data_IF_224261331637
#
_entry.id   IF_224261331637
#
_cell.length_a   1.000
_cell.length_b   1.000
_cell.length_c   1.000
_cell.angle_alpha   90.00
_cell.angle_beta   90.00
_cell.angle_gamma   90.00
#
_symmetry.space_group_name_H-M   'P 1'
#
loop_
_entity.id
_entity.type
_entity.pdbx_description
1 polymer ?
#
# COMPACT_ATOMS: atom_id res chain seq x y z
N UNK A 1 20.34 -3.42 -104.48
CA UNK A 1 21.29 -4.15 -103.81
C UNK A 1 21.56 -3.53 -102.50
N UNK A 2 21.19 -4.36 -101.75
CA UNK A 2 22.05 -3.91 -99.87
C UNK A 2 22.82 -4.38 -99.79
N UNK A 3 23.88 -3.39 -99.06
CA UNK A 3 24.99 -3.75 -98.62
C UNK A 3 25.05 -2.85 -96.86
N UNK A 4 25.94 -3.70 -96.26
CA UNK A 4 26.44 -4.02 -95.49
C UNK A 4 26.23 -3.73 -93.78
N UNK A 5 27.28 -4.59 -92.80
CA UNK A 5 27.55 -4.44 -91.97
C UNK A 5 26.86 -4.18 -90.59
N UNK A 6 26.80 -5.66 -89.72
CA UNK A 6 26.85 -5.43 -88.35
C UNK A 6 27.73 -5.12 -87.40
N UNK A 7 27.50 -4.47 -86.92
CA UNK A 7 27.72 -4.10 -85.58
C UNK A 7 27.63 -4.10 -84.41
N UNK A 8 28.17 -5.29 -83.27
CA UNK A 8 27.51 -5.59 -82.22
C UNK A 8 28.00 -4.34 -81.32
N UNK A 9 26.58 -3.78 -80.57
CA UNK A 9 26.50 -2.90 -79.50
C UNK A 9 25.63 -3.45 -78.44
N UNK A 10 25.99 -3.01 -77.16
CA UNK A 10 25.72 -3.81 -75.97
C UNK A 10 24.29 -2.64 -75.68
N UNK A 11 23.47 -3.53 -75.23
CA UNK A 11 22.34 -3.09 -74.39
C UNK A 11 22.18 -2.90 -72.92
N UNK A 12 22.86 -2.20 -71.87
CA UNK A 12 22.87 -2.14 -70.78
C UNK A 12 21.37 -1.61 -70.17
N UNK A 13 21.03 -2.53 -69.68
CA UNK A 13 19.04 -2.09 -68.95
C UNK A 13 19.45 -1.52 -67.77
N UNK A 14 19.02 -0.28 -67.30
CA UNK A 14 19.25 0.47 -66.25
C UNK A 14 17.67 0.10 -65.46
N UNK A 15 17.94 -1.32 -64.77
CA UNK A 15 16.45 -1.12 -64.08
C UNK A 15 16.93 -0.50 -62.48
N UNK A 16 16.00 0.89 -62.32
CA UNK A 16 15.58 1.79 -61.13
C UNK A 16 14.99 0.53 -60.01
N UNK A 17 15.56 0.12 -59.64
CA UNK A 17 14.68 -0.42 -58.04
C UNK A 17 14.12 0.56 -56.92
N UNK A 18 13.02 0.50 -57.33
CA UNK A 18 12.76 1.29 -55.78
C UNK A 18 12.65 0.39 -54.33
N UNK A 19 13.51 0.75 -54.05
CA UNK A 19 13.68 0.51 -52.24
C UNK A 19 12.63 0.85 -51.35
N UNK A 20 11.23 0.15 -51.82
CA UNK A 20 10.62 1.02 -50.44
C UNK A 20 11.13 -0.09 -49.15
N UNK A 21 11.57 0.74 -48.25
CA UNK A 21 11.66 0.72 -46.90
C UNK A 21 10.51 0.07 -46.03
N UNK A 22 9.76 -1.22 -45.97
CA UNK A 22 8.93 -1.86 -45.25
C UNK A 22 9.68 -2.23 -44.02
N UNK A 23 9.23 -1.31 -43.23
CA UNK A 23 9.28 -1.01 -41.57
C UNK A 23 8.68 -2.48 -41.56
N UNK A 24 9.60 -3.48 -40.78
CA UNK A 24 9.17 -4.73 -40.16
C UNK A 24 8.68 -4.48 -38.82
N UNK A 25 7.31 -4.15 -38.48
CA UNK A 25 6.68 -4.41 -37.23
C UNK A 25 7.59 -5.26 -36.28
N UNK A 26 8.03 -4.55 -35.04
CA UNK A 26 8.42 -5.75 -34.08
C UNK A 26 7.39 -6.51 -34.02
N UNK A 27 8.00 -7.89 -34.11
CA UNK A 27 7.37 -9.17 -33.82
C UNK A 27 7.56 -9.08 -32.16
N UNK A 28 6.07 -8.19 -31.28
CA UNK A 28 6.22 -8.70 -30.33
C UNK A 28 5.86 -10.11 -30.11
N UNK A 29 6.85 -11.09 -29.66
CA UNK A 29 7.43 -12.35 -29.17
C UNK A 29 6.07 -12.69 -27.74
N UNK A 30 4.65 -12.71 -27.93
CA UNK A 30 3.70 -13.15 -26.92
C UNK A 30 4.14 -14.73 -26.16
N UNK A 31 4.69 -14.60 -25.39
CA UNK A 31 5.05 -16.11 -24.69
C UNK A 31 4.01 -16.69 -23.92
N UNK A 32 2.88 -15.96 -24.36
CA UNK A 32 1.83 -16.35 -22.72
C UNK A 32 1.13 -17.77 -23.30
N UNK A 33 1.49 -17.94 -24.21
CA UNK A 33 1.07 -19.24 -24.91
C UNK A 33 2.00 -20.54 -24.96
N UNK A 34 2.93 -20.19 -24.18
CA UNK A 34 3.91 -21.27 -23.83
C UNK A 34 3.78 -22.32 -22.51
N UNK A 35 2.85 -21.71 -21.94
CA UNK A 35 2.44 -23.14 -20.62
C UNK A 35 2.96 -22.99 -19.71
N UNK A 36 4.62 -21.98 -20.02
CA UNK A 36 5.31 -21.79 -18.54
C UNK A 36 4.99 -21.15 -17.55
N UNK A 37 5.12 -22.25 -16.05
CA UNK A 37 4.18 -21.71 -14.85
C UNK A 37 4.86 -20.39 -14.41
N UNK A 38 3.83 -19.42 -14.38
CA UNK A 38 3.63 -18.28 -13.96
C UNK A 38 4.31 -17.97 -12.62
N UNK A 39 5.72 -17.80 -12.41
CA UNK A 39 6.69 -17.83 -11.65
C UNK A 39 5.88 -17.32 -10.00
N UNK A 40 6.20 -18.57 -9.34
CA UNK A 40 5.53 -19.19 -8.19
C UNK A 40 5.85 -17.48 -7.34
N UNK A 41 4.91 -17.29 -6.48
CA UNK A 41 5.22 -16.19 -5.59
C UNK A 41 6.32 -16.48 -4.46
N UNK A 42 7.31 -15.75 -4.62
CA UNK A 42 8.62 -15.52 -4.06
C UNK A 42 8.68 -17.01 -3.01
N UNK A 43 9.12 -17.91 -3.29
CA UNK A 43 9.66 -18.98 -2.78
C UNK A 43 10.43 -19.15 -1.57
N UNK A 44 10.95 -17.76 -1.01
CA UNK A 44 11.35 -17.81 0.06
C UNK A 44 10.29 -17.32 1.35
N UNK A 45 9.13 -17.06 1.23
CA UNK A 45 7.82 -15.98 1.58
C UNK A 45 6.80 -17.85 2.46
N UNK A 46 7.17 -18.07 3.60
CA UNK A 46 6.16 -19.17 4.02
C UNK A 46 4.92 -18.53 5.21
N UNK A 47 4.91 -17.64 5.60
CA UNK A 47 3.40 -16.96 5.77
C UNK A 47 3.47 -15.27 5.87
N UNK A 48 2.74 -15.02 6.78
CA UNK A 48 2.24 -13.48 7.30
C UNK A 48 2.67 -13.09 8.52
N UNK A 49 2.84 -11.80 8.78
CA UNK A 49 2.87 -11.08 10.25
C UNK A 49 1.21 -10.15 10.29
N UNK A 50 0.79 -9.96 10.27
CA UNK A 50 -0.22 -9.49 10.90
C UNK A 50 -0.14 -8.38 11.87
N UNK A 51 -0.48 -6.86 12.04
CA UNK A 51 -0.15 -6.29 13.08
C UNK A 51 -1.56 -5.52 12.48
N UNK A 52 -2.21 -5.32 13.67
CA UNK A 52 -3.73 -4.96 14.69
C UNK A 52 -4.00 -3.84 15.41
N UNK A 53 -4.72 -3.04 15.63
CA UNK A 53 -5.63 -2.35 17.00
C UNK A 53 -6.63 -3.47 16.87
N UNK A 54 -7.34 -3.49 18.19
CA UNK A 54 -9.14 -3.92 18.73
C UNK A 54 -9.24 -2.65 18.97
N UNK A 55 -10.49 -2.58 18.41
CA UNK A 55 -11.57 -1.42 18.44
C UNK A 55 -11.16 -0.45 19.54
N UNK A 56 -11.39 -0.65 20.92
CA UNK A 56 -11.82 -0.37 22.36
C UNK A 56 -10.31 -0.62 23.40
N UNK A 57 -9.29 -1.79 22.54
CA UNK A 57 -7.63 -1.49 23.06
C UNK A 57 -6.92 -1.14 21.91
N UNK A 58 -6.95 0.18 22.14
CA UNK A 58 -5.86 1.58 20.81
C UNK A 58 -4.16 0.66 21.34
N UNK A 59 -3.92 -0.69 21.29
CA UNK A 59 -2.47 -1.48 21.29
C UNK A 59 -2.05 -1.88 19.95
N UNK A 60 -1.08 -2.34 19.81
CA UNK A 60 -0.37 -3.35 18.71
C UNK A 60 -0.32 -4.27 18.94
N UNK A 61 -1.33 -5.48 18.33
CA UNK A 61 -1.77 -6.67 18.16
C UNK A 61 -1.17 -7.71 17.17
N UNK A 62 0.04 -8.51 17.12
CA UNK A 62 0.34 -9.60 16.20
C UNK A 62 -0.28 -10.35 16.17
N UNK A 63 -0.42 -11.40 14.85
CA UNK A 63 -1.14 -12.58 14.36
C UNK A 63 0.05 -12.58 13.35
N UNK A 64 0.10 -14.22 13.52
CA UNK A 64 0.84 -15.22 12.41
C UNK A 64 0.47 -16.11 12.05
N UNK A 65 -0.02 -16.05 10.71
CA UNK A 65 -0.64 -16.81 9.64
C UNK A 65 -0.20 -18.39 9.81
N UNK A 66 -1.76 -19.29 10.20
CA UNK A 66 -1.51 -20.66 10.15
C UNK A 66 -0.79 -21.30 9.11
N UNK A 67 0.61 -21.47 8.99
CA UNK A 67 1.47 -21.80 7.78
C UNK A 67 1.32 -20.90 6.87
N UNK A 68 1.55 -21.29 5.24
CA UNK A 68 1.43 -19.70 4.87
C UNK A 68 0.17 -19.64 3.82
N UNK A 69 -1.08 -19.85 4.71
CA UNK A 69 -2.66 -19.01 4.48
C UNK A 69 -2.54 -17.75 4.97
N UNK A 70 -3.18 -17.00 3.47
CA UNK A 70 -3.14 -15.70 3.65
C UNK A 70 -4.34 -15.21 5.07
N UNK A 71 -5.11 -15.97 4.40
CA UNK A 71 -6.64 -15.53 5.68
C UNK A 71 -6.79 -16.47 6.74
N UNK A 72 -5.77 -17.00 7.31
CA UNK A 72 -5.72 -18.07 8.31
C UNK A 72 -5.04 -17.38 9.42
N UNK A 73 -4.89 -16.90 10.91
CA UNK A 73 -4.26 -16.34 11.25
C UNK A 73 -4.57 -17.07 12.95
N UNK A 74 -3.19 -16.49 13.93
CA UNK A 74 -3.34 -17.09 15.30
C UNK A 74 -2.84 -15.78 16.13
N UNK A 75 -3.25 -15.27 16.99
CA UNK A 75 -2.50 -14.27 17.76
C UNK A 75 -0.66 -15.15 18.29
N UNK A 76 -0.53 -14.27 17.90
CA UNK A 76 0.90 -13.44 19.09
C UNK A 76 0.89 -13.54 20.40
N UNK A 77 2.13 -13.56 20.96
CA UNK A 77 1.75 -13.02 22.73
C UNK A 77 0.56 -13.67 23.40
N UNK A 78 0.32 -14.53 22.95
CA UNK A 78 -1.16 -15.65 23.61
C UNK A 78 -2.19 -14.51 23.63
N UNK A 79 -2.39 -13.26 22.83
CA UNK A 79 -3.72 -12.50 22.12
C UNK A 79 -3.26 -11.43 23.71
N UNK A 80 -2.26 -10.74 23.66
CA UNK A 80 -2.19 -9.59 24.18
C UNK A 80 -0.96 -8.48 23.51
N UNK A 81 -1.59 -7.77 24.25
CA UNK A 81 -0.80 -6.46 23.16
C UNK A 81 1.22 -6.86 23.45
N UNK A 82 1.77 -6.59 21.98
CA UNK A 82 2.65 -6.24 21.97
C UNK A 82 3.75 -5.22 21.76
N UNK A 83 2.86 -3.74 21.76
CA UNK A 83 3.26 -2.66 22.01
C UNK A 83 1.82 -1.83 22.66
N UNK A 84 2.42 -1.33 23.83
CA UNK A 84 1.05 -0.36 24.41
C UNK A 84 1.83 1.25 24.60
N UNK A 85 1.40 1.87 23.42
CA UNK A 85 1.77 3.32 23.59
C UNK A 85 1.86 4.40 25.14
N UNK A 86 3.44 4.71 25.42
CA UNK A 86 3.19 5.54 26.44
C UNK A 86 3.30 6.84 26.26
N UNK A 87 3.52 7.24 25.05
CA UNK A 87 3.62 8.48 25.04
C UNK A 87 2.02 8.78 24.15
N UNK A 88 1.65 10.60 23.70
CA UNK A 88 0.37 11.18 22.94
C UNK A 88 -0.75 11.04 23.97
N UNK A 89 -1.72 10.26 23.18
CA UNK A 89 -3.26 9.96 23.94
C UNK A 89 -3.04 8.55 25.07
N UNK A 90 -1.90 7.99 24.85
CA UNK A 90 -1.64 6.71 25.22
C UNK A 90 -2.40 5.91 24.24
N UNK A 91 -2.84 5.78 23.13
CA UNK A 91 -3.24 4.83 22.55
C UNK A 91 -3.25 5.03 20.90
N UNK A 92 -3.00 3.66 19.82
CA UNK A 92 -2.25 3.79 18.96
C UNK A 92 -3.39 3.22 18.44
N UNK A 93 -3.69 3.36 16.67
CA UNK A 93 -4.55 3.01 15.73
C UNK A 93 -3.95 2.58 14.65
N UNK A 94 -4.44 1.77 13.75
CA UNK A 94 -3.99 1.83 12.50
C UNK A 94 -2.47 1.21 12.33
N UNK A 95 -2.21 0.56 13.03
CA UNK A 95 -0.34 -0.11 12.48
C UNK A 95 0.05 -0.64 12.00
N UNK A 96 0.78 0.15 10.98
CA UNK A 96 1.68 -0.40 9.73
C UNK A 96 2.98 -0.64 9.88
N UNK A 97 3.17 -2.08 9.62
CA UNK A 97 4.68 -2.67 9.55
C UNK A 97 5.37 -2.12 7.88
N UNK A 98 6.41 -1.40 8.33
CA UNK A 98 7.26 -0.85 7.31
C UNK A 98 8.37 -1.53 7.19
N UNK A 99 8.94 -2.54 6.40
CA UNK A 99 10.18 -3.07 5.91
C UNK A 99 10.77 -2.14 5.61
N UNK A 100 11.94 -1.83 5.96
CA UNK A 100 13.54 -1.80 6.01
C UNK A 100 13.74 -1.31 4.19
N UNK A 101 14.09 -0.30 3.72
CA UNK A 101 14.53 -0.19 2.29
C UNK A 101 15.96 0.10 2.16
N UNK A 102 16.67 0.19 0.96
CA UNK A 102 18.17 0.39 0.58
C UNK A 102 18.87 -0.15 1.72
N UNK A 103 19.76 -0.01 2.47
CA UNK A 103 20.80 -1.23 2.89
C UNK A 103 19.70 -1.71 4.55
N UNK A 104 18.74 -1.03 4.88
CA UNK A 104 17.87 -2.01 5.97
C UNK A 104 17.00 -2.55 5.06
N UNK A 105 17.36 -3.41 3.70
CA UNK A 105 16.32 -4.07 3.43
C UNK A 105 16.59 -5.50 4.09
N UNK A 106 15.22 -6.16 4.62
CA UNK A 106 15.15 -7.38 5.00
C UNK A 106 15.98 -7.25 6.75
N UNK A 107 16.28 -6.07 6.74
CA UNK A 107 17.37 -6.32 8.57
C UNK A 107 16.93 -5.76 9.63
N UNK A 108 15.86 -4.64 9.38
CA UNK A 108 14.84 -3.52 10.07
C UNK A 108 14.01 -3.13 9.54
N UNK A 109 12.93 -3.32 9.94
CA UNK A 109 11.34 -2.85 10.00
C UNK A 109 11.13 -1.48 10.87
N UNK A 110 10.03 -0.72 10.98
CA UNK A 110 9.31 0.37 11.47
C UNK A 110 8.04 -0.39 11.51
N UNK A 111 7.48 0.22 12.43
CA UNK A 111 6.07 0.48 12.78
C UNK A 111 5.69 1.88 12.67
N UNK A 112 4.42 2.10 12.45
CA UNK A 112 3.88 3.61 11.96
C UNK A 112 2.30 3.37 12.75
N UNK A 113 1.81 4.54 13.16
CA UNK A 113 0.40 4.03 13.73
C UNK A 113 -0.03 5.44 14.30
N UNK A 114 -1.38 5.66 14.20
CA UNK A 114 -2.38 6.88 14.87
C UNK A 114 -2.06 7.15 16.25
N UNK A 115 -1.75 8.39 16.43
CA UNK A 115 -2.26 8.88 17.80
C UNK A 115 -3.41 8.98 18.40
N UNK A 116 -4.23 8.23 18.64
CA UNK A 116 -5.48 8.20 19.14
C UNK A 116 -5.96 6.72 19.84
N UNK A 117 -6.57 7.46 21.52
CA UNK A 117 -6.87 6.89 21.93
C UNK A 117 -8.72 7.49 22.13
N UNK A 118 -9.69 7.18 21.52
CA UNK A 118 -10.70 7.35 20.92
C UNK A 118 -11.89 7.48 22.20
N UNK A 119 -11.63 6.05 23.30
CA UNK A 119 -12.21 6.03 24.46
C UNK A 119 -11.93 7.87 25.45
N UNK A 120 -11.02 8.88 25.84
CA UNK A 120 -10.20 9.45 25.92
C UNK A 120 -10.73 10.87 25.59
N UNK A 121 -11.34 10.87 24.33
CA UNK A 121 -11.98 12.29 23.88
C UNK A 121 -13.46 11.95 22.65
N UNK A 122 -13.62 12.93 22.23
CA UNK A 122 -15.09 12.23 20.98
C UNK A 122 -14.79 12.22 19.69
N UNK A 123 -15.35 11.75 18.97
CA UNK A 123 -15.11 11.51 17.51
C UNK A 123 -15.22 13.40 16.45
N UNK A 124 -15.72 14.05 17.12
CA UNK A 124 -15.86 15.06 16.47
C UNK A 124 -14.21 15.87 17.20
N UNK A 125 -13.55 15.98 18.32
CA UNK A 125 -12.41 16.58 18.80
C UNK A 125 -11.37 15.97 18.37
N UNK A 126 -11.34 14.56 18.26
CA UNK A 126 -10.13 13.79 17.43
C UNK A 126 -9.99 14.31 16.31
N UNK A 127 -10.89 14.95 15.26
CA UNK A 127 -11.02 15.55 13.99
C UNK A 127 -10.61 16.83 14.13
N UNK A 128 -10.84 17.52 15.09
CA UNK A 128 -10.76 19.01 14.73
C UNK A 128 -9.48 19.77 15.42
N UNK A 129 -9.04 18.59 16.41
CA UNK A 129 -8.14 19.32 17.46
C UNK A 129 -7.17 18.06 17.75
N UNK A 130 -7.25 16.87 17.10
CA UNK A 130 -6.63 16.23 17.46
C UNK A 130 -4.84 15.76 17.31
N UNK A 131 -4.40 14.74 17.33
CA UNK A 131 -3.06 14.88 17.42
C UNK A 131 -2.79 15.06 16.30
N UNK A 132 -1.39 15.54 15.80
CA UNK A 132 -0.89 15.92 14.62
C UNK A 132 0.45 15.32 14.45
N UNK A 133 1.03 13.96 15.05
CA UNK A 133 2.15 12.97 15.24
C UNK A 133 1.73 12.09 14.84
N UNK A 134 2.48 11.26 14.32
CA UNK A 134 2.71 9.68 13.83
C UNK A 134 3.10 9.13 15.45
N UNK A 135 2.86 7.65 15.57
CA UNK A 135 3.81 7.09 16.49
C UNK A 135 4.66 6.32 15.40
N UNK A 136 6.16 5.79 16.30
CA UNK A 136 6.96 5.00 15.18
C UNK A 136 7.91 4.50 16.24
N UNK A 137 8.02 3.07 16.05
CA UNK A 137 8.70 1.96 16.57
C UNK A 137 9.57 1.85 15.71
N UNK A 138 11.00 0.82 16.24
CA UNK A 138 11.62 0.09 15.08
C UNK A 138 11.94 -1.37 15.79
N UNK A 139 12.31 -2.37 14.67
CA UNK A 139 12.78 -3.89 15.23
C UNK A 139 13.70 -3.89 14.30
N UNK A 140 14.75 -4.63 14.60
CA UNK A 140 15.80 -5.78 13.84
C UNK A 140 15.20 -7.45 13.75
N UNK A 141 14.44 -7.81 14.12
CA UNK A 141 13.95 -9.00 15.03
C UNK A 141 12.62 -9.78 14.70
N UNK A 142 11.68 -8.36 14.26
CA UNK A 142 10.15 -8.32 13.98
C UNK A 142 9.41 -9.11 15.53
N UNK A 143 10.37 -8.94 16.46
CA UNK A 143 9.72 -9.66 17.59
C UNK A 143 9.48 -8.58 19.13
N UNK A 144 11.14 -8.32 18.74
CA UNK A 144 11.97 -6.93 19.60
C UNK A 144 11.44 -5.06 19.11
N UNK A 145 10.53 -4.80 19.86
CA UNK A 145 10.00 -3.18 19.62
C UNK A 145 10.65 -2.46 20.69
N UNK A 146 11.01 -1.26 19.83
CA UNK A 146 11.99 -0.13 20.86
C UNK A 146 11.87 1.25 20.00
N UNK A 147 12.08 2.10 21.07
CA UNK A 147 12.51 3.37 20.43
C UNK A 147 11.00 4.06 19.75
N UNK A 148 10.09 4.02 20.83
CA UNK A 148 8.91 4.90 20.88
C UNK A 148 9.08 6.31 20.23
N UNK A 149 8.51 6.85 19.57
CA UNK A 149 8.28 8.02 19.24
C UNK A 149 7.22 8.41 18.87
N UNK A 150 6.76 10.07 19.02
CA UNK A 150 5.60 10.93 18.71
C UNK A 150 6.27 12.33 17.87
N UNK A 151 6.11 11.52 16.59
CA UNK A 151 6.99 12.48 15.63
C UNK A 151 5.63 13.56 14.63
N UNK A 152 5.94 14.45 15.23
CA UNK A 152 5.05 16.09 14.58
C UNK A 152 5.22 16.10 13.05
N UNK A 153 4.59 15.65 11.88
CA UNK A 153 4.42 15.96 11.39
C UNK A 153 3.54 16.52 10.28
N UNK A 154 2.63 17.53 10.64
CA UNK A 154 1.70 18.39 10.51
C UNK A 154 1.88 19.58 11.56
N UNK A 155 1.34 20.55 10.53
CA UNK A 155 1.28 22.15 11.49
C UNK A 155 0.22 22.55 12.14
N UNK A 156 0.03 23.37 12.49
CA UNK A 156 -1.13 24.07 13.73
C UNK A 156 -1.99 23.96 13.17
N UNK A 157 -2.27 24.10 11.48
CA UNK A 157 -3.60 24.39 10.64
C UNK A 157 -4.22 22.87 10.34
N UNK A 158 -3.44 22.04 10.91
CA UNK A 158 -4.08 20.62 10.39
C UNK A 158 -4.90 20.13 11.72
N UNK A 159 -6.25 19.26 11.34
CA UNK A 159 -7.25 18.88 12.95
C UNK A 159 -6.71 17.55 13.29
N UNK A 160 -6.45 16.84 12.11
CA UNK A 160 -5.44 15.39 12.83
C UNK A 160 -4.30 15.10 11.89
N UNK A 161 -3.89 13.96 12.13
CA UNK A 161 -3.15 13.04 11.40
C UNK A 161 -3.06 11.69 11.37
N UNK A 162 -4.37 10.80 10.55
CA UNK A 162 -4.63 9.58 10.92
C UNK A 162 -4.04 8.72 10.10
N UNK A 163 -4.15 7.14 10.11
CA UNK A 163 -3.70 5.90 9.41
C UNK A 163 -2.72 6.34 8.58
N UNK A 164 -1.41 6.54 9.06
CA UNK A 164 0.16 6.53 8.70
C UNK A 164 0.41 5.52 8.14
N UNK A 165 0.44 5.29 6.42
CA UNK A 165 1.96 4.39 6.44
C UNK A 165 3.02 4.66 5.27
N UNK A 166 3.88 3.50 5.02
CA UNK A 166 5.39 3.96 4.12
C UNK A 166 5.63 3.48 3.45
N UNK A 167 5.99 3.94 2.13
CA UNK A 167 6.51 2.95 1.15
C UNK A 167 8.08 3.37 1.06
N UNK A 168 9.01 2.60 0.64
CA UNK A 168 10.48 3.15 0.58
C UNK A 168 10.26 3.33 -1.45
N UNK A 169 10.99 4.58 -1.73
CA UNK A 169 11.05 5.38 -2.60
C UNK A 169 12.66 4.89 -3.51
N UNK A 170 12.87 4.19 -4.16
CA UNK A 170 14.00 3.49 -4.31
C UNK A 170 14.63 4.30 -5.32
N UNK A 171 13.95 5.39 -5.74
CA UNK A 171 14.70 6.36 -6.97
C UNK A 171 14.69 7.98 -6.57
N UNK A 172 14.47 7.64 -4.44
CA UNK A 172 14.92 9.22 -4.19
C UNK A 172 15.74 8.41 -2.88
N UNK A 173 16.11 7.08 -2.44
CA UNK A 173 16.43 6.63 -1.35
C UNK A 173 15.80 7.04 -0.13
N UNK A 174 14.39 7.35 0.16
CA UNK A 174 13.86 7.73 0.95
C UNK A 174 12.45 6.93 1.28
N UNK A 175 12.00 6.92 2.59
CA UNK A 175 10.43 6.49 2.94
C UNK A 175 9.27 7.62 2.04
N UNK A 176 8.44 7.52 1.38
CA UNK A 176 7.39 8.39 1.62
C UNK A 176 6.27 7.71 2.53
N UNK A 177 6.24 8.87 3.45
CA UNK A 177 5.17 8.53 4.33
C UNK A 177 4.30 9.55 3.98
N UNK A 178 3.14 8.78 4.47
CA UNK A 178 1.67 9.45 3.95
C UNK A 178 0.62 9.31 5.07
N UNK A 179 -0.62 10.38 5.29
CA UNK A 179 -1.72 9.75 6.05
C UNK A 179 -2.80 11.10 5.85
N UNK A 180 -3.97 10.49 6.23
CA UNK A 180 -4.99 11.47 5.76
C UNK A 180 -5.02 12.70 7.17
N UNK A 181 -5.27 14.07 6.14
CA UNK A 181 -5.37 14.95 7.24
C UNK A 181 -6.31 15.90 6.84
N UNK A 182 -6.90 16.85 7.59
CA UNK A 182 -7.86 17.96 6.89
C UNK A 182 -7.53 19.24 7.58
N UNK A 183 -7.76 20.69 7.08
CA UNK A 183 -7.13 22.09 7.38
C UNK A 183 -8.04 22.85 7.28
N UNK A 184 -8.03 23.54 8.43
CA UNK A 184 -8.55 25.20 9.49
C UNK A 184 -7.77 26.18 8.57
N UNK A 185 -8.58 27.46 8.44
CA UNK A 185 -7.92 28.41 7.92
C UNK A 185 -6.84 28.79 9.09
N UNK A 186 -5.49 29.92 9.02
CA UNK A 186 -4.49 30.07 9.89
C UNK A 186 -5.41 31.17 11.23
N UNK A 187 -5.80 31.84 10.51
CA UNK A 187 -6.77 32.63 11.46
C UNK A 187 -7.21 32.16 12.53
N UNK A 188 -8.12 30.25 12.55
CA UNK A 188 -9.06 29.91 12.97
C UNK A 188 -8.20 28.77 13.71
N UNK A 189 -7.29 29.27 14.84
CA UNK A 189 -6.74 28.63 15.87
C UNK A 189 -7.48 27.97 16.84
N UNK A 190 -8.85 28.05 16.81
CA UNK A 190 -9.92 27.43 17.56
C UNK A 190 -10.26 26.04 16.37
N UNK A 191 -10.29 25.95 15.55
CA UNK A 191 -10.68 25.17 14.87
C UNK A 191 -12.20 24.98 14.90
N UNK A 192 -12.97 26.08 14.81
CA UNK A 192 -14.29 26.09 15.50
C UNK A 192 -15.14 26.25 13.64
N UNK A 193 -14.56 26.55 12.62
CA UNK A 193 -15.38 27.03 10.91
C UNK A 193 -15.19 25.43 10.81
N UNK A 194 -15.30 26.07 9.41
CA UNK A 194 -15.30 24.37 8.26
C UNK A 194 -13.99 24.72 7.74
N UNK A 195 -13.60 22.57 7.88
CA UNK A 195 -12.55 22.72 7.29
C UNK A 195 -12.14 22.48 6.17
N UNK A 196 -11.17 21.94 5.43
CA UNK A 196 -10.93 20.94 4.06
C UNK A 196 -11.62 20.17 4.43
N UNK A 197 -11.96 19.62 2.82
CA UNK A 197 -12.20 18.15 3.29
C UNK A 197 -10.65 17.31 3.11
N UNK A 198 -11.13 15.84 3.41
CA UNK A 198 -9.51 15.38 4.15
C UNK A 198 -9.32 15.13 2.79
N UNK A 199 -7.53 14.80 2.78
CA UNK A 199 -6.90 14.90 1.99
C UNK A 199 -5.78 13.77 2.23
N UNK A 200 -4.55 13.12 1.51
CA UNK A 200 -4.10 12.26 1.73
C UNK A 200 -2.02 13.12 1.47
N UNK A 201 -1.52 13.29 2.45
CA UNK A 201 -0.91 14.40 2.79
C UNK A 201 0.67 13.47 2.74
N UNK A 202 1.81 13.89 2.52
CA UNK A 202 2.86 13.01 2.22
C UNK A 202 3.85 13.58 2.95
N UNK A 203 5.55 12.71 3.11
CA UNK A 203 6.67 13.60 3.55
C UNK A 203 7.37 12.58 3.54
N UNK A 204 8.48 13.10 2.86
CA UNK A 204 10.03 12.17 2.87
C UNK A 204 10.84 12.17 4.13
N UNK A 205 10.80 10.89 4.32
CA UNK A 205 12.07 10.38 5.33
C UNK A 205 13.24 9.71 5.19
N UNK A 206 14.62 9.48 5.51
CA UNK A 206 15.44 8.15 5.28
C UNK A 206 15.09 7.61 6.63
N UNK A 207 14.75 7.68 7.97
CA UNK A 207 15.12 7.52 9.18
C UNK A 207 13.50 7.60 9.90
N UNK A 208 12.84 8.21 9.90
CA UNK A 208 11.21 8.52 10.74
C UNK A 208 11.89 8.83 11.86
N UNK A 209 12.70 10.20 12.12
CA UNK A 209 13.21 10.89 12.97
C UNK A 209 12.97 12.35 12.33
N UNK A 210 13.95 12.59 10.88
CA UNK A 210 14.00 13.83 10.15
C UNK A 210 12.98 13.68 9.09
N UNK A 211 12.01 14.61 9.21
CA UNK A 211 10.97 14.73 7.79
C UNK A 211 11.36 15.86 6.70
N UNK A 212 10.71 15.92 5.51
CA UNK A 212 10.49 16.86 5.02
C UNK A 212 9.93 17.80 4.82
N UNK A 213 9.24 18.37 4.92
CA UNK A 213 7.87 19.56 4.83
C UNK A 213 7.39 18.37 4.61
N UNK A 214 5.75 18.35 5.07
CA UNK A 214 4.97 17.70 3.78
C UNK A 214 3.98 18.53 3.30
N UNK A 215 3.72 18.25 2.07
CA UNK A 215 2.93 18.41 1.10
C UNK A 215 1.60 17.17 0.74
N UNK A 216 0.88 18.44 -0.02
CA UNK A 216 -0.62 17.40 -0.52
C UNK A 216 0.11 15.88 -1.67
N UNK A 217 -0.56 14.52 -1.17
CA UNK A 217 0.07 13.72 -2.49
C UNK A 217 -1.48 13.33 -3.23
N UNK A 218 -2.78 13.01 -2.58
CA UNK A 218 -3.57 12.79 -3.11
C UNK A 218 -4.60 13.85 -2.33
N UNK A 219 -5.88 14.77 -3.47
CA UNK A 219 -6.42 15.71 -3.09
C UNK A 219 -7.71 15.41 -4.25
N UNK A 220 -8.94 14.74 -3.75
CA UNK A 220 -10.12 14.67 -4.77
C UNK A 220 -11.05 15.43 -4.20
N UNK A 221 -10.93 16.78 -3.51
CA UNK A 221 -12.56 18.21 -3.44
C UNK A 221 -12.93 17.66 -4.04
N UNK A 222 -14.65 17.74 -3.80
CA UNK A 222 -14.78 17.97 -2.38
C UNK A 222 -15.00 16.82 -1.73
N UNK A 223 -14.33 15.37 -2.52
CA UNK A 223 -14.35 14.30 -1.68
C UNK A 223 -13.77 14.21 -0.48
N UNK A 224 -13.48 13.64 0.63
CA UNK A 224 -13.23 13.20 1.47
C UNK A 224 -12.87 11.66 1.11
N UNK A 225 -10.97 11.76 1.84
CA UNK A 225 -10.48 10.44 1.12
C UNK A 225 -9.16 10.26 2.62
N UNK A 226 -9.32 9.05 2.94
CA UNK A 226 -8.56 8.23 3.97
C UNK A 226 -7.66 7.19 3.81
N UNK A 227 -7.35 6.31 4.69
CA UNK A 227 -7.17 5.10 4.77
C UNK A 227 -6.12 4.72 3.35
N UNK A 228 -5.30 5.40 2.61
CA UNK A 228 -4.36 4.75 1.66
C UNK A 228 -3.49 3.77 2.07
N UNK A 229 -3.48 2.58 1.25
CA UNK A 229 -2.61 1.79 1.18
C UNK A 229 -1.99 1.60 -0.19
N UNK A 230 -0.98 1.36 -0.10
CA UNK A 230 -0.11 1.43 -1.37
C UNK A 230 0.95 -0.51 -1.77
N UNK A 231 0.39 -1.09 -3.03
CA UNK A 231 0.94 -2.35 -3.19
C UNK A 231 2.04 -2.05 -4.49
N UNK A 232 2.92 -2.22 -4.38
CA UNK A 232 3.39 -2.19 -5.57
C UNK A 232 3.57 -3.42 -6.50
N UNK A 233 2.70 -3.90 -7.63
CA UNK A 233 2.86 -4.50 -8.29
C UNK A 233 3.21 -5.69 -8.55
N UNK A 234 4.60 -5.79 -8.94
CA UNK A 234 5.55 -6.46 -9.17
C UNK A 234 6.83 -6.46 -9.88
N UNK A 235 7.61 -7.11 -9.69
CA UNK A 235 8.91 -7.12 -10.49
C UNK A 235 9.02 -7.01 -11.93
N UNK A 236 8.50 -7.04 -12.68
CA UNK A 236 7.63 -7.06 -14.35
C UNK A 236 7.98 -5.51 -14.80
N UNK A 237 7.08 -4.81 -14.03
CA UNK A 237 7.50 -3.15 -13.98
C UNK A 237 7.38 -2.10 -12.77
N UNK A 238 8.45 -2.24 -12.10
CA UNK A 238 9.04 -1.49 -11.25
C UNK A 238 8.30 -0.27 -10.49
N UNK A 239 7.81 0.16 -11.78
CA UNK A 239 7.20 1.49 -11.80
C UNK A 239 5.32 1.59 -11.56
N UNK A 240 5.32 -0.12 -11.77
CA UNK A 240 3.65 -0.58 -11.39
C UNK A 240 2.99 -0.51 -9.94
N UNK A 241 2.08 0.43 -9.55
CA UNK A 241 1.67 -0.05 -8.64
C UNK A 241 0.36 -0.04 -8.49
N UNK A 242 -0.12 -0.50 -7.15
CA UNK A 242 -2.39 -0.09 -6.89
C UNK A 242 -1.46 0.51 -5.52
N UNK A 243 -2.82 1.44 -5.50
CA UNK A 243 -3.19 2.26 -4.44
C UNK A 243 -4.95 1.82 -3.78
N UNK A 244 -5.15 1.57 -2.69
CA UNK A 244 -6.30 1.46 -2.45
C UNK A 244 -6.32 2.56 -1.19
N UNK A 245 -7.98 3.18 -1.19
CA UNK A 245 -8.02 4.58 -0.78
C UNK A 245 -9.71 3.79 -0.14
N UNK A 246 -9.47 4.73 0.75
CA UNK A 246 -11.71 4.96 1.51
C UNK A 246 -11.81 6.23 1.04
N UNK A 247 -12.95 6.03 0.50
CA UNK A 247 -14.48 7.13 0.02
C UNK A 247 -14.66 7.68 1.23
N UNK A 248 -14.71 8.38 2.46
CA UNK A 248 -15.02 8.72 3.23
C UNK A 248 -16.25 9.75 2.80
N UNK A 249 -16.71 10.52 1.58
CA UNK A 249 -17.98 10.72 1.43
C UNK A 249 -19.00 9.57 0.88
N UNK A 250 -18.62 8.89 0.56
CA UNK A 250 -19.17 7.55 -0.63
C UNK A 250 -19.52 6.34 0.75
N UNK A 251 -18.09 6.13 1.44
CA UNK A 251 -18.23 5.02 2.36
C UNK A 251 -18.07 3.88 1.67
N UNK A 252 -16.70 3.92 0.50
CA UNK A 252 -16.53 2.92 0.12
C UNK A 252 -15.05 2.69 -0.07
N UNK A 253 -14.56 1.51 -0.31
CA UNK A 253 -12.90 1.12 -0.64
C UNK A 253 -13.05 1.12 -2.26
N UNK A 254 -11.56 1.37 -2.80
CA UNK A 254 -11.96 1.42 -4.08
C UNK A 254 -9.91 1.49 -4.45
N UNK A 255 -9.92 0.96 -5.42
CA UNK A 255 -8.75 1.03 -5.94
C UNK A 255 -8.34 1.72 -7.76
N UNK A 256 -7.17 2.35 -7.47
CA UNK A 256 -6.32 2.68 -8.28
C UNK A 256 -4.95 2.06 -9.03
N UNK A 257 -4.36 2.14 -9.90
CA UNK A 257 -3.25 1.81 -10.24
C UNK A 257 -2.21 2.40 -10.83
N UNK A 258 -1.01 2.40 -10.96
CA UNK A 258 0.04 3.57 -12.11
C UNK A 258 0.87 2.70 -12.50
N UNK A 259 1.65 2.89 -13.55
CA UNK A 259 2.67 2.05 -14.34
C UNK A 259 3.56 3.17 -14.80
N UNK A 260 3.46 4.20 -14.08
CA UNK A 260 4.39 5.82 -14.11
C UNK A 260 5.21 6.05 -12.87
N UNK A 261 5.13 5.48 -12.01
CA UNK A 261 5.56 5.28 -10.67
C UNK A 261 4.28 6.36 -9.57
N UNK A 262 5.23 5.91 -8.12
CA UNK A 262 4.07 6.63 -6.86
C UNK A 262 3.68 7.91 -7.29
N UNK A 263 5.09 8.92 -7.64
CA UNK A 263 4.37 10.01 -7.98
C UNK A 263 3.41 10.01 -9.54
N UNK A 264 3.45 9.17 -10.17
CA UNK A 264 3.04 9.10 -11.44
C UNK A 264 1.41 9.27 -11.91
N UNK A 265 0.92 9.54 -12.92
CA UNK A 265 -0.32 9.00 -13.35
C UNK A 265 -1.26 7.82 -12.83
N UNK A 266 -2.33 8.23 -12.20
CA UNK A 266 -3.28 7.35 -11.14
C UNK A 266 -4.51 7.12 -12.12
N UNK A 267 -5.12 5.89 -12.01
CA UNK A 267 -6.02 5.45 -12.92
C UNK A 267 -7.26 4.90 -12.22
N UNK A 268 -8.05 5.04 -11.85
CA UNK A 268 -9.31 4.17 -11.48
C UNK A 268 -10.26 3.31 -12.50
N UNK A 269 -9.82 2.44 -12.91
CA UNK A 269 -10.91 1.64 -13.62
C UNK A 269 -12.09 1.45 -13.22
N UNK A 270 -12.96 1.42 -13.74
CA UNK A 270 -14.25 2.04 -13.95
C UNK A 270 -14.97 3.50 -13.37
N UNK A 271 -13.82 4.48 -13.65
CA UNK A 271 -14.30 5.76 -13.42
C UNK A 271 -14.34 5.98 -12.05
N UNK A 272 -14.98 7.51 -11.17
CA UNK A 272 -15.05 8.09 -10.30
C UNK A 272 -16.00 7.10 -9.54
N UNK A 273 -17.31 6.48 -9.89
CA UNK A 273 -18.19 5.76 -9.39
C UNK A 273 -18.08 4.42 -8.96
N UNK A 274 -16.59 3.38 -9.49
CA UNK A 274 -16.16 2.14 -9.03
C UNK A 274 -15.34 1.51 -8.12
N UNK A 275 -16.23 0.98 -6.86
CA UNK A 275 -15.75 0.92 -5.92
C UNK A 275 -15.60 -0.38 -5.74
N UNK A 276 -14.87 -1.07 -5.03
CA UNK A 276 -14.60 -3.00 -4.30
C UNK A 276 -15.36 -3.29 -3.36
N UNK A 277 -15.76 -2.34 -2.23
CA UNK A 277 -16.68 -2.79 -1.08
C UNK A 277 -17.13 -1.18 -0.70
N UNK A 278 -18.49 -1.48 -0.42
CA UNK A 278 -18.96 -0.41 0.29
C UNK A 278 -19.49 -0.76 2.17
N UNK A 279 -19.44 0.50 2.54
CA UNK A 279 -19.31 -0.06 4.16
C UNK A 279 -18.29 -0.56 4.92
N UNK A 280 -17.43 -0.03 4.17
CA UNK A 280 -15.82 -0.52 4.77
C UNK A 280 -14.63 0.60 4.70
N UNK A 281 -13.78 0.41 5.58
CA UNK A 281 -12.39 0.99 5.62
C UNK A 281 -10.78 0.96 5.61
N UNK A 282 -9.92 1.17 6.07
CA UNK A 282 -8.46 0.82 6.23
C UNK A 282 -8.20 -0.49 5.21
N UNK A 283 -7.92 -0.12 3.95
CA UNK A 283 -7.69 -1.66 2.84
C UNK A 283 -6.15 -1.89 3.69
N UNK A 284 -5.85 -3.14 3.76
CA UNK A 284 -4.61 -3.56 3.59
C UNK A 284 -4.17 -4.84 2.83
N UNK A 285 -3.68 -4.02 2.07
CA UNK A 285 -3.37 -5.41 0.97
C UNK A 285 -2.05 -5.82 0.60
N UNK A 286 -2.02 -6.99 0.35
CA UNK A 286 -0.84 -8.16 0.18
C UNK A 286 -0.90 -8.92 -1.04
N UNK A 287 0.66 -9.56 -1.42
CA UNK A 287 0.35 -10.34 -2.22
C UNK A 287 0.57 -11.95 -1.47
N UNK A 288 -0.42 -12.84 -2.91
CA UNK A 288 -0.61 -14.25 -1.89
C UNK A 288 0.91 -14.83 -2.49
N UNK A 289 1.57 -15.78 -1.31
CA UNK A 289 2.89 -16.31 -1.30
C UNK A 289 2.89 -17.71 -2.16
N UNK A 290 1.47 -18.04 -2.32
CA UNK A 290 1.26 -19.39 -2.90
C UNK A 290 0.57 -19.64 -4.48
N UNK A 291 -0.25 -18.01 -4.79
CA UNK A 291 -0.69 -18.40 -6.17
C UNK A 291 -0.19 -16.76 -6.45
N UNK A 292 0.66 -16.93 -8.00
CA UNK A 292 1.03 -15.81 -8.52
C UNK A 292 -0.11 -15.11 -9.13
N UNK A 293 0.00 -13.81 -9.14
CA UNK A 293 -0.45 -12.65 -9.65
C UNK A 293 -1.96 -12.52 -8.77
N UNK A 294 -2.41 -13.59 -7.92
CA UNK A 294 -3.60 -12.97 -6.31
C UNK A 294 -3.14 -11.87 -5.47
N UNK A 295 -3.65 -11.28 -5.19
CA UNK A 295 -3.81 -10.04 -4.48
C UNK A 295 -4.52 -10.25 -3.20
N UNK A 296 -4.94 -10.53 -1.88
CA UNK A 296 -5.17 -9.90 -0.78
C UNK A 296 -5.76 -8.87 -0.69
N UNK A 297 -6.37 -8.68 -0.29
CA UNK A 297 -7.44 -6.78 0.65
C UNK A 297 -7.88 -7.55 1.82
N UNK A 298 -7.27 -7.39 3.47
CA UNK A 298 -8.71 -6.77 4.39
C UNK A 298 -9.21 -5.43 4.13
N UNK A 299 -10.42 -5.48 4.30
CA UNK A 299 -11.18 -3.95 4.10
C UNK A 299 -12.27 -4.33 5.36
N UNK A 300 -11.68 -2.92 6.58
CA UNK A 300 -12.76 -3.07 8.26
C UNK A 300 -13.98 -2.54 8.02
N UNK A 301 -15.06 -3.64 8.65
CA UNK A 301 -16.43 -2.98 8.41
C UNK A 301 -16.25 -2.06 9.81
N UNK A 302 -16.01 -1.07 9.54
CA UNK A 302 -16.14 -0.38 10.82
C UNK A 302 -17.11 -0.18 11.76
N UNK A 303 -18.13 0.01 11.54
CA UNK A 303 -19.88 -0.57 12.42
C UNK A 303 -20.08 -1.59 12.76
N UNK A 304 -19.18 -2.72 12.45
CA UNK A 304 -19.52 -4.09 12.59
C UNK A 304 -18.33 -4.97 13.07
N UNK A 305 -18.12 -6.12 12.52
CA UNK A 305 -17.27 -7.35 13.43
C UNK A 305 -15.96 -7.52 12.86
N UNK A 306 -15.48 -6.23 12.21
CA UNK A 306 -13.78 -5.58 11.98
C UNK A 306 -13.44 -6.27 10.19
N UNK A 307 -12.33 -6.76 10.70
CA UNK A 307 -11.78 -6.77 9.17
C UNK A 307 -12.22 -8.16 8.56
N UNK A 308 -12.56 -8.37 7.17
CA UNK A 308 -12.73 -9.20 6.29
C UNK A 308 -11.97 -9.61 5.39
N UNK A 309 -11.17 -10.53 4.44
CA UNK A 309 -10.41 -10.52 3.72
C UNK A 309 -11.33 -10.72 2.40
N UNK A 310 -10.82 -10.19 1.40
CA UNK A 310 -11.44 -9.99 -0.61
C UNK A 310 -9.95 -10.49 -0.49
N UNK A 311 -10.57 -11.08 -1.82
CA UNK A 311 -8.77 -11.39 -3.02
C UNK A 311 -9.30 -11.48 -4.67
N UNK A 312 -8.43 -11.52 -5.37
CA UNK A 312 -9.19 -11.48 -7.06
C UNK A 312 -7.33 -11.69 -7.33
N UNK A 313 -7.54 -12.40 -8.81
CA UNK A 313 -6.40 -12.06 -9.90
C UNK A 313 -6.22 -11.22 -10.70
N UNK A 314 -7.18 -10.46 -10.65
CA UNK A 314 -7.60 -8.74 -11.72
C UNK A 314 -7.27 -7.62 -10.45
N UNK A 315 -6.49 -7.73 -9.44
CA UNK A 315 -5.90 -6.52 -8.60
C UNK A 315 -6.27 -4.99 -9.53
N UNK A 316 -5.82 -4.59 -10.78
CA UNK A 316 -6.37 -3.10 -11.14
C UNK A 316 -7.57 -2.90 -10.87
N UNK A 317 -8.62 -3.95 -11.34
CA UNK A 317 -9.85 -3.96 -11.10
C UNK A 317 -10.55 -3.69 -10.14
N UNK A 318 -12.04 -2.42 -9.78
CA UNK A 318 -12.52 -2.61 -8.99
C UNK A 318 -13.43 -3.62 -8.62
N UNK A 319 -14.10 -4.03 -9.80
CA UNK A 319 -14.62 -5.52 -9.70
C UNK A 319 -13.83 -7.17 -9.40
N UNK A 320 -14.66 -7.88 -9.66
CA UNK A 320 -13.77 -8.82 -9.38
C UNK A 320 -12.95 -9.40 -7.87
N UNK A 321 -13.49 -8.76 -6.79
CA UNK A 321 -12.84 -8.87 -5.51
C UNK A 321 -13.79 -9.64 -4.76
N UNK A 322 -13.23 -11.34 -4.57
CA UNK A 322 -14.37 -12.38 -3.77
C UNK A 322 -13.95 -12.05 -2.30
N UNK A 323 -15.04 -12.28 -1.69
CA UNK A 323 -15.17 -12.63 0.15
C UNK A 323 -13.89 -14.19 0.30
N UNK A 324 -12.62 -14.02 0.98
CA UNK A 324 -11.99 -14.78 1.55
C UNK A 324 -12.80 -15.69 2.47
N UNK A 325 -12.38 -16.89 3.10
CA UNK A 325 -12.92 -17.48 4.15
C UNK A 325 -12.74 -17.09 5.50
N UNK A 326 -13.21 -16.68 6.30
CA UNK A 326 -13.37 -16.31 7.65
C UNK A 326 -13.19 -17.05 8.53
N UNK A 327 -13.41 -18.56 8.15
CA UNK A 327 -13.54 -19.68 9.19
C UNK A 327 -12.64 -19.38 10.41
N UNK A 328 -11.16 -19.09 10.16
CA UNK A 328 -10.15 -19.31 10.71
C UNK A 328 -9.37 -17.70 10.80
N UNK A 329 -9.77 -16.44 10.00
CA UNK A 329 -9.76 -15.19 10.37
C UNK A 329 -10.31 -14.80 11.76
N UNK A 330 -9.54 -14.24 12.58
CA UNK A 330 -9.52 -13.27 14.08
C UNK A 330 -10.81 -12.82 13.75
N UNK A 331 -11.67 -12.82 14.89
CA UNK A 331 -12.21 -11.90 14.99
C UNK A 331 -11.77 -10.57 15.49
N UNK A 332 -12.24 -9.35 15.46
CA UNK A 332 -12.22 -7.92 16.58
C UNK A 332 -11.33 -7.52 15.77
N UNK A 333 -10.19 -8.04 15.08
CA UNK A 333 -9.40 -7.20 13.71
C UNK A 333 -9.75 -6.00 13.71
N UNK A 334 -9.25 -4.87 13.65
CA UNK A 334 -9.54 -3.40 13.13
C UNK A 334 -8.19 -3.14 12.32
N UNK A 335 -8.49 -1.98 11.68
CA UNK A 335 -7.42 -1.49 10.57
C UNK A 335 -5.78 -1.10 11.11
N UNK A 336 -5.47 -2.26 9.97
CA UNK A 336 -3.66 -2.41 10.37
C UNK A 336 -3.11 -2.98 8.94
N UNK A 337 -2.04 -3.47 8.96
CA UNK A 337 -1.42 -4.22 8.08
C UNK A 337 -0.70 -5.62 8.16
N UNK A 338 -0.73 -6.34 7.02
CA UNK A 338 0.04 -7.98 6.73
C UNK A 338 1.58 -7.21 6.07
N UNK A 339 2.36 -8.19 6.64
CA UNK A 339 3.88 -8.47 6.13
C UNK A 339 4.09 -9.67 5.81
N UNK A 340 4.02 -9.96 4.22
CA UNK A 340 4.91 -11.31 4.25
C UNK A 340 5.83 -11.60 4.71
N UNK A 341 6.23 -13.20 5.36
CA UNK A 341 7.69 -13.45 5.97
C UNK A 341 8.35 -14.73 5.64
N UNK A 342 9.81 -14.40 5.85
CA UNK A 342 10.10 -15.60 5.18
C UNK A 342 10.17 -16.98 6.33
N UNK A 343 10.50 -17.83 5.94
CA UNK A 343 10.93 -19.01 6.84
C UNK A 343 11.42 -18.88 8.43
N UNK A 344 12.42 -18.01 8.02
CA UNK A 344 13.28 -17.94 9.45
C UNK A 344 12.79 -17.26 10.28
N UNK A 345 12.30 -15.65 10.05
CA UNK A 345 10.85 -14.86 10.44
C UNK A 345 9.88 -15.63 11.09
N UNK A 346 8.98 -16.79 10.40
CA UNK A 346 8.22 -17.54 10.84
C UNK A 346 8.32 -18.38 11.77
N UNK A 347 10.11 -18.89 11.89
CA UNK A 347 10.38 -19.96 12.96
C UNK A 347 10.28 -18.94 14.50
N UNK A 348 11.11 -17.86 14.12
CA UNK A 348 11.40 -16.70 15.15
C UNK A 348 9.98 -16.36 15.98
N UNK A 349 9.39 -16.03 15.68
CA UNK A 349 8.02 -14.93 15.61
C UNK A 349 7.32 -16.32 16.30
N UNK A 350 7.42 -17.64 15.90
CA UNK A 350 5.89 -18.95 16.43
C UNK A 350 7.13 -19.12 17.48
N UNK A 351 8.72 -19.22 18.04
CA UNK A 351 9.13 -19.75 18.85
C UNK A 351 9.50 -18.49 19.96
N UNK A 352 8.95 -17.44 19.71
CA UNK A 352 9.57 -16.00 20.68
C UNK A 352 8.59 -15.99 21.62
N UNK A 353 9.52 -15.58 22.80
CA UNK A 353 9.07 -15.08 24.11
C UNK A 353 8.76 -13.76 24.30
N UNK A 354 7.13 -13.16 24.43
CA UNK A 354 6.79 -12.17 24.32
C UNK A 354 7.36 -11.40 25.52
N UNK A 355 7.18 -10.10 26.38
CA UNK A 355 8.14 -9.72 27.50
C UNK A 355 7.40 -8.44 27.58
#
# INVERSE_FOLDING_TARGET
MASILRTSAAVLLLVTTCLALVARNPQHLDFRELGLPERRADPSLTGYLGAFFLGDKPDVYFYLSNGNDAVSFKALNGGKAVIVPSAGTGGVRDPAIVPGGGAEAGKKWYIVGTDLDIGKTTWDAAQRTGSRGIFVWESTDLISWANERLVQVEDKTAGMVWAPEAIWDANKGQYLVHWASKFYAASDSGHTGTPSNIKIRFAYTSDFRTFSAPATYIDYAPTNIIDLNILPYGSSDENAYLRFLKDETLKNVFVEYSTTGLNGTWTRPGGSGAFIRAQTEGPASYWDNRAAGRANLLVDYYGGNGYAPLSTTSPRGNSGWANGSTANFPGGLRHGSVLPITAAQYSALGAAKWS
#
